data_IF_405316576263
#
_entry.id   IF_405316576263
#
_cell.length_a   1.000
_cell.length_b   1.000
_cell.length_c   1.000
_cell.angle_alpha   90.00
_cell.angle_beta   90.00
_cell.angle_gamma   90.00
#
_symmetry.space_group_name_H-M   'P 1'
#
loop_
_entity.id
_entity.type
_entity.pdbx_description
1 polymer ?
#
# COMPACT_ATOMS: atom_id res chain seq x y z
N UNK A 1 16.54 -33.27 84.94
CA UNK A 1 17.54 -32.77 84.26
C UNK A 1 17.27 -31.62 83.86
N UNK A 2 17.36 -30.25 84.34
CA UNK A 2 17.33 -28.41 83.70
C UNK A 2 18.30 -28.43 82.53
N UNK A 3 17.73 -28.30 81.22
CA UNK A 3 18.32 -28.03 79.71
C UNK A 3 19.23 -26.70 80.80
N UNK A 4 20.24 -26.35 80.10
CA UNK A 4 21.31 -25.30 80.64
C UNK A 4 20.64 -24.34 79.37
N UNK A 5 20.30 -22.87 79.87
CA UNK A 5 19.74 -22.09 79.02
C UNK A 5 20.75 -21.23 78.07
N UNK A 6 22.23 -21.89 78.28
CA UNK A 6 22.82 -21.65 76.78
C UNK A 6 22.76 -22.60 75.50
N UNK A 7 22.46 -23.48 75.90
CA UNK A 7 22.26 -24.35 74.46
C UNK A 7 20.94 -24.25 73.74
N UNK A 8 20.21 -23.43 74.80
CA UNK A 8 18.60 -23.46 74.04
C UNK A 8 19.07 -21.63 73.55
N UNK A 9 19.67 -20.66 73.84
CA UNK A 9 20.42 -19.81 72.78
C UNK A 9 21.02 -20.01 71.78
N UNK A 10 21.86 -21.17 71.89
CA UNK A 10 22.74 -21.68 70.67
C UNK A 10 21.90 -22.25 69.49
N UNK A 11 21.14 -22.98 69.93
CA UNK A 11 20.14 -23.44 69.10
C UNK A 11 19.30 -22.98 68.34
N UNK A 12 18.33 -21.17 69.02
CA UNK A 12 17.88 -20.40 69.18
C UNK A 12 18.67 -19.11 67.65
N UNK A 13 19.39 -19.22 68.02
CA UNK A 13 20.58 -18.65 67.25
C UNK A 13 21.48 -19.34 65.84
N UNK A 14 21.37 -20.49 65.59
CA UNK A 14 21.80 -20.91 65.21
C UNK A 14 20.68 -21.26 63.54
N UNK A 15 18.70 -21.36 64.84
CA UNK A 15 17.98 -21.38 63.66
C UNK A 15 17.48 -20.15 63.07
N UNK A 16 18.20 -19.05 63.46
CA UNK A 16 17.55 -17.55 63.40
C UNK A 16 18.63 -17.49 61.74
N UNK A 17 19.92 -17.94 62.12
CA UNK A 17 20.90 -18.34 60.78
C UNK A 17 21.13 -18.52 59.64
N UNK A 18 20.17 -20.09 60.28
CA UNK A 18 19.94 -20.89 58.91
C UNK A 18 18.18 -20.26 58.32
N UNK A 19 17.43 -19.75 59.12
CA UNK A 19 16.55 -18.92 58.46
C UNK A 19 16.53 -17.68 57.64
N UNK A 20 17.66 -16.91 58.07
CA UNK A 20 18.32 -15.89 57.63
C UNK A 20 19.26 -16.27 56.00
N UNK A 21 20.15 -17.46 56.15
CA UNK A 21 20.68 -17.88 54.69
C UNK A 21 19.50 -18.01 53.72
N UNK A 22 18.49 -18.93 54.25
CA UNK A 22 17.04 -19.19 53.53
C UNK A 22 16.88 -17.96 52.45
N UNK A 23 16.49 -16.74 53.40
CA UNK A 23 16.08 -15.77 53.30
C UNK A 23 17.17 -15.10 52.36
N UNK A 24 18.43 -15.45 52.59
CA UNK A 24 19.67 -14.71 51.63
C UNK A 24 19.33 -15.16 50.29
N UNK A 25 19.15 -16.53 50.47
CA UNK A 25 18.96 -17.58 48.94
C UNK A 25 18.01 -17.27 48.25
N UNK A 26 16.97 -17.14 48.56
CA UNK A 26 15.62 -16.79 48.05
C UNK A 26 15.25 -15.24 47.29
N UNK A 27 15.82 -14.48 47.90
CA UNK A 27 16.18 -13.16 47.46
C UNK A 27 17.04 -12.99 46.30
N UNK A 28 18.22 -13.50 46.44
CA UNK A 28 19.09 -13.66 45.64
C UNK A 28 18.38 -14.55 44.16
N UNK A 29 17.86 -15.87 44.59
CA UNK A 29 16.97 -16.08 43.54
C UNK A 29 16.36 -15.48 42.87
N UNK A 30 15.24 -14.67 43.73
CA UNK A 30 14.06 -13.45 42.79
C UNK A 30 15.32 -12.22 42.07
N UNK A 31 16.11 -11.89 42.37
CA UNK A 31 16.66 -11.27 41.86
C UNK A 31 17.10 -11.57 40.48
N UNK A 32 17.74 -13.20 40.42
CA UNK A 32 18.01 -13.24 38.89
C UNK A 32 16.73 -13.62 38.38
N UNK A 33 15.91 -14.22 39.05
CA UNK A 33 14.69 -14.05 38.37
C UNK A 33 14.20 -13.00 37.66
N UNK A 34 13.93 -12.25 38.52
CA UNK A 34 13.59 -10.65 37.65
C UNK A 34 14.56 -10.27 36.81
N UNK A 35 15.94 -10.32 37.22
CA UNK A 35 16.89 -9.86 36.10
C UNK A 35 16.47 -10.92 34.64
N UNK A 36 16.34 -11.96 34.62
CA UNK A 36 15.91 -13.19 33.74
C UNK A 36 15.27 -12.27 32.86
N UNK A 37 13.40 -11.82 33.50
CA UNK A 37 12.64 -11.47 33.31
C UNK A 37 12.83 -10.73 32.75
N UNK A 38 13.35 -9.37 33.05
CA UNK A 38 13.66 -8.06 32.69
C UNK A 38 14.28 -8.26 31.20
N UNK A 39 15.32 -8.88 31.38
CA UNK A 39 16.49 -9.19 29.83
C UNK A 39 15.46 -9.92 28.81
N UNK A 40 14.65 -10.83 28.89
CA UNK A 40 13.62 -11.20 28.51
C UNK A 40 12.27 -10.70 27.66
N UNK A 41 12.23 -9.53 28.43
CA UNK A 41 10.76 -8.63 28.42
C UNK A 41 11.43 -7.72 27.17
N UNK A 42 13.31 -7.28 27.62
CA UNK A 42 13.70 -6.27 26.74
C UNK A 42 13.63 -6.79 25.15
N UNK A 43 14.59 -8.41 25.32
CA UNK A 43 14.31 -8.70 24.40
C UNK A 43 13.13 -9.40 23.46
N UNK A 44 11.91 -9.32 24.13
CA UNK A 44 10.85 -9.31 23.21
C UNK A 44 10.29 -7.97 22.61
N UNK A 45 10.66 -7.21 23.40
CA UNK A 45 10.17 -5.73 22.92
C UNK A 45 11.36 -5.33 21.59
N UNK A 46 12.43 -5.77 21.54
CA UNK A 46 13.32 -5.61 20.54
C UNK A 46 12.81 -6.44 19.41
N UNK A 47 12.29 -7.42 19.17
CA UNK A 47 12.57 -8.47 18.57
C UNK A 47 10.99 -8.26 17.88
N UNK A 48 9.99 -6.85 18.51
CA UNK A 48 8.64 -6.60 18.36
C UNK A 48 8.79 -5.16 17.53
N UNK A 49 9.78 -4.96 17.84
CA UNK A 49 9.83 -3.36 17.14
C UNK A 49 10.69 -3.69 15.94
N UNK A 50 11.88 -4.57 15.73
CA UNK A 50 12.59 -5.11 14.57
C UNK A 50 11.62 -5.66 13.37
N UNK A 51 10.49 -6.65 13.97
CA UNK A 51 9.35 -7.02 13.33
C UNK A 51 8.50 -6.17 12.60
N UNK A 52 8.09 -5.22 13.66
CA UNK A 52 6.98 -3.94 12.88
C UNK A 52 7.87 -3.33 11.66
N UNK A 53 8.91 -2.58 11.91
CA UNK A 53 9.94 -1.86 11.10
C UNK A 53 9.60 -2.32 9.90
N UNK A 54 10.40 -3.97 9.63
CA UNK A 54 10.27 -4.48 8.71
C UNK A 54 9.24 -5.12 8.11
N UNK A 55 7.97 -4.96 8.57
CA UNK A 55 6.53 -5.10 7.85
C UNK A 55 5.97 -3.72 7.00
N UNK A 56 6.85 -2.44 8.18
CA UNK A 56 6.67 -1.52 7.45
C UNK A 56 7.28 -1.02 6.13
N UNK A 57 8.37 -1.61 5.75
CA UNK A 57 9.55 -1.60 4.97
C UNK A 57 8.89 -2.10 3.70
N UNK A 58 8.33 -3.36 4.12
CA UNK A 58 7.73 -4.44 3.16
C UNK A 58 6.40 -3.34 2.40
N UNK A 59 6.21 -3.27 3.68
CA UNK A 59 4.65 -2.71 3.01
C UNK A 59 4.86 -1.33 2.19
N UNK A 60 6.02 -0.55 2.51
CA UNK A 60 6.12 1.03 1.79
C UNK A 60 6.71 0.45 0.25
N UNK A 61 7.51 -0.72 0.41
CA UNK A 61 8.26 -1.15 -1.12
C UNK A 61 6.90 -1.86 -2.09
N UNK A 62 6.10 -2.41 -1.23
CA UNK A 62 5.19 -3.11 -2.33
C UNK A 62 3.77 -1.62 -2.38
N UNK A 63 3.83 -0.66 -2.04
CA UNK A 63 2.88 0.26 -2.13
C UNK A 63 3.78 1.58 -3.46
N UNK A 64 4.86 1.35 -2.87
CA UNK A 64 5.93 1.75 -4.28
C UNK A 64 5.68 0.93 -5.27
N UNK A 65 5.65 -0.52 -5.80
CA UNK A 65 5.38 -1.40 -6.63
C UNK A 65 4.19 -1.02 -7.27
N UNK A 66 3.03 -1.05 -6.12
CA UNK A 66 1.73 -0.73 -6.95
C UNK A 66 1.40 0.62 -7.35
N UNK A 67 1.50 1.54 -6.63
CA UNK A 67 1.97 2.62 -7.43
C UNK A 67 2.71 3.40 -8.93
N UNK A 68 3.92 2.25 -8.65
CA UNK A 68 4.24 2.50 -10.22
C UNK A 68 3.76 1.68 -11.23
N UNK A 69 2.99 0.54 -11.27
CA UNK A 69 2.25 -0.17 -11.95
C UNK A 69 1.03 0.49 -12.27
N UNK A 70 0.21 1.46 -11.19
CA UNK A 70 -0.82 1.93 -11.52
C UNK A 70 -0.78 3.25 -12.44
N UNK A 71 0.47 3.97 -12.30
CA UNK A 71 1.01 5.08 -13.34
C UNK A 71 1.31 5.11 -14.36
N UNK A 72 2.16 3.36 -14.83
CA UNK A 72 2.04 2.63 -15.63
C UNK A 72 0.97 2.27 -16.73
N UNK A 73 -0.03 2.05 -15.93
CA UNK A 73 -1.64 1.81 -16.64
C UNK A 73 -2.31 2.90 -16.72
N UNK A 74 -2.44 3.48 -16.03
CA UNK A 74 -3.03 5.08 -16.38
C UNK A 74 -2.16 5.81 -17.69
N UNK A 75 -0.89 5.74 -17.84
CA UNK A 75 -0.55 6.22 -18.72
C UNK A 75 -0.85 5.47 -19.96
N UNK A 76 -0.97 4.38 -19.86
CA UNK A 76 -1.34 3.22 -20.92
C UNK A 76 -2.81 3.77 -21.43
N UNK A 77 -3.51 3.48 -20.47
CA UNK A 77 -5.12 3.79 -20.52
C UNK A 77 -5.42 5.81 -21.28
N UNK A 78 -4.55 6.41 -21.18
CA UNK A 78 -4.47 7.77 -21.55
C UNK A 78 -3.97 7.97 -22.79
N UNK A 79 -2.85 7.35 -23.41
CA UNK A 79 -2.35 6.88 -24.74
C UNK A 79 -3.46 6.14 -25.44
N UNK A 80 -4.23 5.37 -25.18
CA UNK A 80 -5.33 4.46 -26.09
C UNK A 80 -6.27 5.35 -26.11
N UNK A 81 -6.85 5.99 -25.35
CA UNK A 81 -7.46 6.96 -25.29
C UNK A 81 -7.50 7.99 -26.40
N UNK A 82 -6.49 8.78 -25.87
CA UNK A 82 -5.68 9.89 -27.44
C UNK A 82 -5.90 9.15 -28.18
N UNK A 83 -5.45 8.03 -28.67
CA UNK A 83 -5.25 7.58 -30.05
C UNK A 83 -6.30 7.10 -30.42
N UNK A 84 -7.58 6.72 -29.93
CA UNK A 84 -8.83 6.95 -30.31
C UNK A 84 -9.34 7.95 -30.34
N UNK A 85 -9.66 8.93 -29.72
CA UNK A 85 -10.14 10.34 -30.09
C UNK A 85 -9.44 11.07 -31.10
N UNK A 86 -8.00 10.52 -31.42
CA UNK A 86 -7.25 11.05 -32.67
C UNK A 86 -8.09 10.32 -34.02
N UNK A 87 -8.13 8.89 -34.06
CA UNK A 87 -8.83 8.09 -34.95
C UNK A 87 -10.20 8.73 -35.37
N UNK A 88 -10.93 8.80 -34.34
CA UNK A 88 -12.29 8.91 -34.81
C UNK A 88 -12.16 10.49 -35.06
N UNK A 89 -11.49 11.56 -34.86
CA UNK A 89 -11.31 12.76 -35.17
C UNK A 89 -10.94 12.99 -36.97
N UNK A 90 -10.17 11.96 -37.40
CA UNK A 90 -9.75 11.52 -38.60
C UNK A 90 -10.80 11.27 -39.46
N UNK A 91 -11.54 10.00 -38.76
CA UNK A 91 -12.67 9.62 -40.03
C UNK A 91 -13.77 10.86 -39.76
N UNK A 92 -13.79 11.50 -38.88
CA UNK A 92 -15.18 12.82 -38.70
C UNK A 92 -14.27 13.71 -40.22
N UNK A 93 -13.34 14.20 -39.61
CA UNK A 93 -13.00 14.86 -40.62
C UNK A 93 -12.94 14.25 -42.29
N UNK A 94 -12.61 13.06 -42.54
CA UNK A 94 -12.42 12.35 -44.15
C UNK A 94 -14.09 12.37 -44.14
N UNK A 95 -14.93 12.32 -43.37
CA UNK A 95 -16.40 12.28 -43.99
C UNK A 95 -16.63 13.38 -44.19
N UNK A 96 -16.58 14.43 -43.85
CA UNK A 96 -17.26 15.89 -43.65
C UNK A 96 -16.46 16.41 -44.99
N UNK A 97 -14.84 15.94 -45.64
CA UNK A 97 -14.57 16.39 -46.97
C UNK A 97 -14.85 15.89 -48.14
N UNK A 98 -15.82 14.43 -47.63
CA UNK A 98 -16.07 13.36 -48.41
C UNK A 98 -17.54 14.38 -49.05
N UNK A 99 -18.62 14.73 -47.86
CA UNK A 99 -19.12 15.21 -47.78
C UNK A 99 -19.66 16.84 -48.54
N UNK A 100 -18.41 17.27 -48.74
CA UNK A 100 -18.22 18.42 -49.28
C UNK A 100 -18.25 18.60 -50.69
N UNK A 101 -17.31 17.53 -50.63
CA UNK A 101 -16.56 17.14 -52.41
C UNK A 101 -18.00 16.81 -53.13
N UNK A 102 -19.13 15.79 -52.58
CA UNK A 102 -20.41 15.45 -52.92
C UNK A 102 -20.98 17.13 -53.22
N UNK A 103 -21.22 17.64 -52.27
CA UNK A 103 -22.12 18.77 -52.32
C UNK A 103 -21.40 19.71 -53.45
N UNK A 104 -20.80 20.18 -53.55
CA UNK A 104 -19.91 20.82 -54.72
C UNK A 104 -20.35 20.11 -55.61
N UNK A 105 -19.74 18.68 -56.20
CA UNK A 105 -20.38 18.47 -57.22
C UNK A 105 -21.59 18.24 -57.63
N UNK A 106 -22.76 18.12 -56.92
CA UNK A 106 -23.93 17.89 -57.11
C UNK A 106 -24.70 19.63 -57.53
N UNK A 107 -23.71 20.63 -56.71
CA UNK A 107 -23.91 21.90 -56.67
C UNK A 107 -23.06 22.40 -58.09
N UNK A 108 -22.74 21.70 -58.69
CA UNK A 108 -22.07 22.26 -59.85
C UNK A 108 -23.07 21.84 -61.07
N UNK A 109 -23.50 20.36 -60.81
CA UNK A 109 -24.29 20.07 -61.80
C UNK A 109 -25.54 20.56 -61.94
N UNK A 110 -26.15 21.21 -60.86
CA UNK A 110 -27.81 21.75 -60.98
C UNK A 110 -27.27 23.10 -61.37
N UNK A 111 -25.96 24.03 -61.29
CA UNK A 111 -25.77 24.82 -61.86
C UNK A 111 -25.78 24.80 -63.83
N UNK A 112 -25.03 23.84 -63.58
CA UNK A 112 -24.57 23.23 -65.22
C UNK A 112 -25.93 22.76 -65.92
N UNK A 113 -27.04 22.13 -65.30
CA UNK A 113 -28.11 22.02 -65.81
C UNK A 113 -29.24 23.41 -65.64
N UNK A 114 -29.27 23.86 -64.98
CA UNK A 114 -29.79 25.52 -65.00
C UNK A 114 -29.53 25.99 -66.10
N UNK A 115 -28.21 26.53 -66.47
CA UNK A 115 -27.42 27.03 -67.36
C UNK A 115 -27.78 26.43 -68.97
N UNK A 116 -27.78 25.14 -69.06
CA UNK A 116 -28.42 24.10 -70.28
C UNK A 116 -30.20 24.52 -70.66
N UNK A 117 -30.56 24.43 -69.60
CA UNK A 117 -32.36 24.89 -69.52
C UNK A 117 -33.12 23.72 -69.56
N UNK A 118 -32.19 22.59 -68.69
CA UNK A 118 -33.05 21.65 -68.62
C UNK A 118 -33.67 21.66 -67.20
N UNK A 119 -35.07 21.25 -67.45
CA UNK A 119 -36.04 21.62 -66.70
C UNK A 119 -35.60 20.23 -65.27
N UNK A 120 -34.59 20.54 -64.22
CA UNK A 120 -33.78 19.59 -62.86
C UNK A 120 -35.11 19.42 -62.44
N UNK A 121 -35.88 17.82 -62.29
CA UNK A 121 -36.72 17.42 -61.58
C UNK A 121 -36.63 17.16 -60.56
N UNK A 122 -35.43 17.32 -59.68
CA UNK A 122 -34.94 17.02 -58.93
C UNK A 122 -34.87 17.76 -57.56
N UNK A 123 -35.24 19.33 -57.62
CA UNK A 123 -35.46 20.31 -57.23
C UNK A 123 -33.81 20.75 -56.74
N UNK A 124 -33.63 21.78 -55.90
CA UNK A 124 -32.29 22.65 -55.44
C UNK A 124 -31.34 21.34 -54.60
N UNK A 125 -30.49 21.09 -54.01
CA UNK A 125 -29.60 20.54 -53.64
C UNK A 125 -30.00 20.87 -51.70
#
# INVERSE_FOLDING_TARGET
MAKDPKDHRTRDISKAKSKLSRLLETENELEAMLKEARKEAKGLVEAAHAAADERVRQFESQLEGENRDLGERIGRDRDHAIDSIRTEAREETQRLDALDETKITELARYVVDLLVGRPDERGPP
#
